data_IF_942266381308
#
_entry.id   IF_942266381308
#
_cell.length_a   1.000
_cell.length_b   1.000
_cell.length_c   1.000
_cell.angle_alpha   90.00
_cell.angle_beta   90.00
_cell.angle_gamma   90.00
#
_symmetry.space_group_name_H-M   'P 1'
#
loop_
_entity.id
_entity.type
_entity.pdbx_description
1 polymer ?
#
# COMPACT_ATOMS: atom_id res chain seq x y z
N UNK A 1 -17.04 -29.64 -32.99
CA UNK A 1 -15.77 -29.96 -32.88
C UNK A 1 -14.91 -28.89 -32.23
N UNK A 2 -13.80 -29.46 -31.90
CA UNK A 2 -13.20 -28.83 -30.97
C UNK A 2 -12.24 -27.78 -31.89
N UNK A 3 -11.57 -26.87 -31.76
CA UNK A 3 -10.78 -25.99 -32.68
C UNK A 3 -9.97 -25.11 -31.89
N UNK A 4 -9.04 -24.67 -32.58
CA UNK A 4 -7.69 -24.42 -32.17
C UNK A 4 -8.00 -23.14 -31.70
N UNK A 5 -9.36 -21.91 -31.98
CA UNK A 5 -9.86 -20.42 -31.20
C UNK A 5 -10.21 -20.91 -30.02
N UNK A 6 -10.72 -22.02 -29.60
CA UNK A 6 -11.26 -22.33 -28.09
C UNK A 6 -9.85 -22.57 -27.19
N UNK A 7 -8.86 -23.25 -27.62
CA UNK A 7 -8.30 -23.82 -27.35
C UNK A 7 -7.26 -22.77 -27.17
N UNK A 8 -7.05 -21.90 -27.75
CA UNK A 8 -6.31 -20.63 -27.80
C UNK A 8 -6.85 -19.74 -26.79
N UNK A 9 -8.12 -19.32 -26.94
CA UNK A 9 -9.05 -18.95 -25.60
C UNK A 9 -8.24 -19.24 -24.52
N UNK A 10 -8.71 -20.50 -24.12
CA UNK A 10 -8.26 -20.87 -22.82
C UNK A 10 -7.19 -20.81 -22.21
N UNK A 11 -6.10 -20.57 -23.36
CA UNK A 11 -4.60 -20.81 -22.92
C UNK A 11 -4.21 -19.08 -22.34
N UNK A 12 -4.71 -18.39 -23.64
CA UNK A 12 -4.97 -16.85 -23.32
C UNK A 12 -5.21 -16.37 -21.77
N UNK A 13 -6.63 -16.97 -21.59
CA UNK A 13 -7.22 -16.75 -20.05
C UNK A 13 -6.46 -17.14 -19.11
N UNK A 14 -5.97 -18.50 -19.34
CA UNK A 14 -4.95 -18.71 -18.36
C UNK A 14 -3.73 -18.25 -17.77
N UNK A 15 -3.17 -17.29 -18.75
CA UNK A 15 -2.00 -16.71 -18.82
C UNK A 15 -2.32 -15.31 -18.34
N UNK A 16 -3.64 -14.61 -18.73
CA UNK A 16 -4.04 -13.65 -17.92
C UNK A 16 -4.17 -13.73 -16.47
N UNK A 17 -4.92 -15.00 -15.95
CA UNK A 17 -5.01 -15.08 -14.54
C UNK A 17 -3.69 -15.01 -13.90
N UNK A 18 -2.49 -16.15 -14.22
CA UNK A 18 -1.04 -15.67 -13.40
C UNK A 18 -1.06 -14.87 -13.71
N UNK A 19 -0.76 -13.86 -14.39
CA UNK A 19 0.03 -12.35 -14.43
C UNK A 19 -0.80 -11.53 -13.44
N UNK A 20 -2.42 -11.57 -13.76
CA UNK A 20 -2.87 -11.37 -12.63
C UNK A 20 -2.56 -11.45 -11.36
N UNK A 21 -2.52 -12.86 -10.32
CA UNK A 21 -2.17 -13.49 -9.84
C UNK A 21 -0.51 -12.55 -8.84
N UNK A 22 0.23 -13.00 -9.93
CA UNK A 22 1.82 -11.81 -10.21
C UNK A 22 1.80 -11.03 -9.73
N UNK A 23 0.68 -9.98 -10.18
CA UNK A 23 0.62 -8.47 -9.80
C UNK A 23 -0.07 -8.38 -8.37
N UNK A 24 -1.00 -9.17 -7.92
CA UNK A 24 -1.99 -9.01 -6.67
C UNK A 24 -0.77 -9.79 -5.66
N UNK A 25 -0.12 -10.37 -5.96
CA UNK A 25 0.95 -10.75 -4.95
C UNK A 25 1.66 -9.76 -4.55
N UNK A 26 2.37 -9.20 -5.45
CA UNK A 26 3.60 -8.00 -5.43
C UNK A 26 3.06 -6.62 -4.91
N UNK A 27 1.38 -6.46 -4.91
CA UNK A 27 0.99 -5.29 -4.70
C UNK A 27 0.70 -5.53 -2.88
N UNK A 28 0.45 -7.11 -2.74
CA UNK A 28 0.09 -7.42 -1.14
C UNK A 28 1.21 -7.43 -0.28
N UNK A 29 2.91 -7.96 -0.97
CA UNK A 29 3.90 -7.64 -0.40
C UNK A 29 4.31 -6.41 0.29
N UNK A 30 4.43 -5.74 -1.50
CA UNK A 30 4.90 -3.93 -0.85
C UNK A 30 3.88 -3.14 0.04
N UNK A 31 2.30 -3.48 0.10
CA UNK A 31 1.63 -3.42 1.40
C UNK A 31 1.63 -3.70 2.74
N UNK A 32 2.60 -4.68 2.70
CA UNK A 32 2.95 -5.28 3.86
C UNK A 32 4.31 -4.87 4.32
N UNK A 33 5.49 -4.41 3.65
CA UNK A 33 6.57 -3.84 4.08
C UNK A 33 5.65 -2.05 4.37
N UNK A 34 5.29 -1.86 3.25
CA UNK A 34 4.25 0.02 3.76
C UNK A 34 3.98 0.40 5.09
N UNK A 35 3.17 -0.88 5.30
CA UNK A 35 2.48 -1.09 7.04
C UNK A 35 3.83 -1.14 7.50
N UNK A 36 4.75 -2.07 7.28
CA UNK A 36 5.75 -2.02 8.18
C UNK A 36 6.32 -0.71 8.26
N UNK A 37 6.83 0.32 7.94
CA UNK A 37 7.52 1.70 7.23
C UNK A 37 7.01 2.14 8.25
N UNK A 38 5.17 2.27 8.21
CA UNK A 38 4.33 3.56 8.72
C UNK A 38 4.01 3.01 10.38
N UNK A 39 4.30 1.86 10.90
CA UNK A 39 4.59 1.59 12.14
C UNK A 39 5.85 2.02 12.60
N UNK A 40 7.15 1.95 11.84
CA UNK A 40 8.23 1.97 12.20
C UNK A 40 8.59 3.56 12.53
N UNK A 41 8.08 4.62 10.92
CA UNK A 41 8.05 5.77 11.16
C UNK A 41 7.03 7.03 12.15
N UNK A 42 6.04 6.05 12.53
CA UNK A 42 4.90 6.72 13.14
C UNK A 42 5.63 7.39 14.26
N UNK A 43 4.82 8.30 14.95
CA UNK A 43 5.29 9.07 16.63
C UNK A 43 4.91 7.94 17.15
N UNK A 44 5.98 7.64 18.38
CA UNK A 44 6.03 6.76 19.21
C UNK A 44 5.00 7.15 20.49
N UNK A 45 4.66 8.51 20.79
CA UNK A 45 4.08 9.34 22.36
C UNK A 45 2.74 8.14 22.63
N UNK A 46 1.73 8.02 21.71
CA UNK A 46 0.86 6.94 22.34
C UNK A 46 1.05 5.48 22.03
N UNK A 47 1.71 5.03 21.27
CA UNK A 47 2.01 3.49 20.69
C UNK A 47 0.24 3.34 20.01
N UNK A 48 -0.60 3.73 20.45
CA UNK A 48 -1.83 2.99 19.52
C UNK A 48 -2.00 3.64 18.31
N UNK A 49 -1.86 4.85 17.64
CA UNK A 49 -1.46 5.08 16.32
C UNK A 49 -0.67 4.35 15.33
N UNK A 50 1.08 4.08 16.31
CA UNK A 50 1.82 3.73 15.52
C UNK A 50 1.26 1.97 15.09
N UNK A 51 0.83 1.71 16.17
CA UNK A 51 0.04 -0.19 16.49
C UNK A 51 -0.97 -0.05 15.43
N UNK A 52 -1.57 1.37 14.76
CA UNK A 52 -2.90 1.07 14.33
C UNK A 52 -3.10 1.23 13.00
N UNK A 53 -1.71 0.91 12.35
CA UNK A 53 -1.68 0.80 10.60
C UNK A 53 -1.97 -0.21 10.18
N UNK A 54 -3.19 -0.77 9.26
CA UNK A 54 -3.80 -2.22 8.68
C UNK A 54 -3.67 -1.73 6.87
N UNK A 55 -3.58 -2.94 6.69
CA UNK A 55 -4.34 -3.23 4.87
C UNK A 55 -5.52 -3.46 4.97
N UNK A 56 -5.81 -3.42 4.40
CA UNK A 56 -7.50 -3.63 3.69
C UNK A 56 -7.29 -3.65 2.42
N UNK A 57 -7.64 -4.93 1.60
CA UNK A 57 -7.91 -5.36 0.22
C UNK A 57 -8.99 -4.63 -0.29
N UNK A 58 -9.50 -4.20 -1.44
CA UNK A 58 -11.05 -3.38 -2.06
C UNK A 58 -10.45 -3.94 -3.53
N UNK A 59 -11.06 -4.88 -4.18
CA UNK A 59 -11.13 -5.25 -5.23
C UNK A 59 -9.65 -5.74 -5.31
N UNK A 60 -8.99 -5.02 -6.40
CA UNK A 60 -7.29 -5.83 -6.88
C UNK A 60 -6.38 -4.75 -6.46
N UNK A 61 -7.08 -3.87 -5.38
CA UNK A 61 -5.97 -3.12 -4.72
C UNK A 61 -6.12 -3.15 -3.21
N UNK A 62 -5.04 -2.53 -2.35
CA UNK A 62 -5.21 -2.26 -1.50
C UNK A 62 -4.78 -1.10 -0.74
N UNK A 63 -5.73 -0.64 0.04
CA UNK A 63 -6.11 0.43 0.84
C UNK A 63 -4.93 0.42 2.37
N UNK A 64 -4.24 1.52 2.88
CA UNK A 64 -3.73 1.43 4.15
C UNK A 64 -4.27 2.63 4.75
N UNK A 65 -4.52 1.84 6.07
CA UNK A 65 -5.30 2.95 6.59
C UNK A 65 -4.38 3.21 8.06
N UNK A 66 -5.26 3.71 9.27
CA UNK A 66 -4.91 3.96 10.28
C UNK A 66 -6.29 3.67 11.07
N UNK A 67 -6.59 2.75 12.58
CA UNK A 67 -7.62 2.68 13.25
C UNK A 67 -7.50 4.38 13.74
N UNK A 68 -6.53 5.04 13.73
CA UNK A 68 -7.18 5.97 14.53
C UNK A 68 -6.65 7.22 13.23
N UNK A 69 -7.25 7.10 12.58
CA UNK A 69 -7.10 8.28 10.89
C UNK A 69 -7.09 9.52 11.30
N UNK A 70 -8.32 9.95 12.36
CA UNK A 70 -8.48 11.51 12.19
C UNK A 70 -7.26 12.35 12.99
N UNK A 71 -6.14 11.43 13.70
CA UNK A 71 -4.61 12.08 13.78
C UNK A 71 -4.14 12.14 12.46
N UNK A 72 -3.85 11.00 11.78
CA UNK A 72 -3.05 11.10 10.59
C UNK A 72 -2.53 12.27 9.95
N UNK A 73 -3.63 13.39 9.79
CA UNK A 73 -3.55 14.67 8.97
C UNK A 73 -2.48 15.19 9.65
N UNK A 74 -3.55 15.77 11.05
CA UNK A 74 -2.96 16.34 12.22
C UNK A 74 -1.26 16.02 12.57
N UNK A 75 -0.91 14.61 12.37
CA UNK A 75 0.45 14.59 12.40
C UNK A 75 1.49 14.94 10.98
N UNK A 76 0.67 14.17 10.38
CA UNK A 76 1.48 14.81 9.00
C UNK A 76 1.83 16.06 8.75
N UNK A 77 1.07 17.02 8.86
CA UNK A 77 1.05 18.39 8.33
C UNK A 77 1.12 19.43 9.96
N UNK A 78 1.46 18.75 11.15
CA UNK A 78 1.15 19.44 12.32
C UNK A 78 -0.20 20.16 12.64
N UNK A 79 -0.33 20.80 13.63
CA UNK A 79 -2.17 21.50 14.15
C UNK A 79 -1.38 22.48 14.76
N UNK A 80 -2.30 23.87 14.87
CA UNK A 80 -2.58 25.07 15.70
C UNK A 80 -2.86 24.50 17.10
N UNK A 81 -2.55 24.95 18.44
CA UNK A 81 -2.55 24.59 19.89
C UNK A 81 -3.66 25.70 20.41
N UNK A 82 -4.28 24.88 21.57
CA UNK A 82 -5.31 25.57 22.00
C UNK A 82 -4.94 26.90 22.75
N UNK A 83 -4.06 26.83 23.19
CA UNK A 83 -3.26 27.90 24.06
C UNK A 83 -2.28 28.82 23.40
N UNK A 84 -2.15 28.54 22.09
CA UNK A 84 -1.01 29.52 21.11
C UNK A 84 -0.18 28.37 20.37
N UNK A 85 0.22 28.77 19.40
CA UNK A 85 1.69 28.16 18.82
C UNK A 85 0.95 26.94 17.95
N UNK A 86 2.10 26.07 17.51
CA UNK A 86 1.82 25.03 16.76
C UNK A 86 2.39 23.69 17.32
N UNK A 87 2.00 22.52 16.78
CA UNK A 87 2.61 21.21 17.36
C UNK A 87 2.84 20.81 15.94
N UNK A 88 4.55 20.79 16.06
CA UNK A 88 4.91 20.22 14.75
C UNK A 88 4.88 19.14 14.30
N UNK A 89 4.90 19.58 12.88
CA UNK A 89 4.69 17.97 12.06
C UNK A 89 5.85 17.07 12.54
N UNK A 90 5.07 15.32 11.90
CA UNK A 90 5.91 14.41 12.21
C UNK A 90 5.78 13.49 11.26
N UNK A 91 6.34 13.89 9.95
CA UNK A 91 6.28 13.24 8.76
C UNK A 91 6.61 12.02 8.75
N UNK A 92 5.42 11.06 8.24
CA UNK A 92 5.56 9.79 8.18
C UNK A 92 4.68 8.94 7.27
N UNK A 93 4.20 9.42 6.52
CA UNK A 93 3.60 8.67 5.33
C UNK A 93 4.65 9.23 4.18
N UNK A 94 4.97 10.56 4.06
CA UNK A 94 5.57 10.94 2.77
C UNK A 94 6.72 9.79 2.26
N UNK A 95 7.73 9.61 3.52
CA UNK A 95 8.26 8.99 2.81
C UNK A 95 8.34 7.64 2.48
N UNK A 96 6.91 6.70 3.40
CA UNK A 96 6.88 5.62 2.66
C UNK A 96 6.07 5.76 1.52
N UNK A 97 4.84 6.64 0.88
CA UNK A 97 4.71 7.23 -0.14
C UNK A 97 5.64 7.00 -1.47
N UNK A 98 6.59 7.71 -0.75
CA UNK A 98 8.05 8.06 -2.15
C UNK A 98 8.51 6.44 -2.54
N UNK A 99 8.65 5.60 -1.06
CA UNK A 99 9.16 4.26 -1.12
C UNK A 99 8.05 3.25 -2.28
N UNK A 100 6.92 3.39 -1.95
CA UNK A 100 6.11 3.03 -2.53
C UNK A 100 5.69 2.79 -4.14
N UNK A 101 5.45 4.46 -4.62
CA UNK A 101 5.84 4.99 -5.74
C UNK A 101 6.79 4.41 -6.89
N UNK A 102 8.20 4.25 -6.24
CA UNK A 102 9.53 3.75 -6.60
C UNK A 102 9.54 2.44 -7.07
N UNK A 103 9.36 1.65 -6.20
CA UNK A 103 9.57 0.31 -5.84
C UNK A 103 8.64 -0.62 -6.37
N UNK A 104 7.09 0.05 -6.63
CA UNK A 104 5.74 -0.63 -6.56
C UNK A 104 5.59 -0.72 -8.13
N UNK A 105 6.39 0.00 -9.52
CA UNK A 105 6.57 -0.01 -10.70
C UNK A 105 7.62 -1.36 -10.69
N UNK A 106 8.68 -1.30 -9.98
CA UNK A 106 9.88 -2.28 -10.59
C UNK A 106 9.58 -3.71 -10.51
N UNK A 107 8.51 -4.18 -9.30
CA UNK A 107 7.93 -5.60 -8.77
C UNK A 107 6.72 -5.57 -10.09
N UNK A 108 6.17 -4.78 -10.38
CA UNK A 108 5.05 -4.98 -11.62
C UNK A 108 5.86 -5.44 -12.79
N UNK A 109 7.00 -4.50 -12.78
CA UNK A 109 7.44 -5.03 -14.47
C UNK A 109 8.75 -6.16 -14.05
N UNK A 110 8.90 -6.71 -12.81
CA UNK A 110 9.56 -7.89 -12.74
C UNK A 110 8.42 -9.56 -13.07
N UNK A 111 7.51 -8.99 -12.50
CA UNK A 111 6.21 -9.95 -12.19
C UNK A 111 5.67 -10.31 -13.55
N UNK A 112 5.65 -9.44 -14.65
CA UNK A 112 5.51 -9.60 -15.65
C UNK A 112 5.94 -10.27 -16.89
N UNK A 113 7.36 -9.96 -17.02
CA UNK A 113 8.45 -10.34 -17.35
C UNK A 113 9.24 -11.71 -16.58
N UNK A 114 8.34 -12.08 -16.19
CA UNK A 114 8.31 -13.93 -15.82
C UNK A 114 7.83 -15.11 -16.99
#
# INVERSE_FOLDING_TARGET
>A
MNDFASDLARELQRYANVVEEGLENEIDEVADIAVGKLKQNSPKKTGGYRKGWRKKKEGKGVVLHNTKGQLTHLLENGHAKAGGGRVPKKVHILPVEEYVIDELPRRIERAVQR
#
